data_IF_394303906784
#
_entry.id   IF_394303906784
#
_cell.length_a   1.000
_cell.length_b   1.000
_cell.length_c   1.000
_cell.angle_alpha   90.00
_cell.angle_beta   90.00
_cell.angle_gamma   90.00
#
_symmetry.space_group_name_H-M   'P 1'
#
loop_
_entity.id
_entity.type
_entity.pdbx_description
1 polymer ?
#
# COMPACT_ATOMS: atom_id res chain seq x y z
N UNK A 1 2.92 11.46 -2.63
CA UNK A 1 3.08 10.58 -1.50
C UNK A 1 3.88 9.07 -0.98
N UNK A 2 3.97 8.26 -2.18
CA UNK A 2 4.88 7.16 -1.66
C UNK A 2 6.11 7.69 -1.32
N UNK A 3 7.39 8.96 -2.10
CA UNK A 3 8.36 9.45 -1.68
C UNK A 3 8.17 9.82 0.09
N UNK A 4 7.14 10.28 0.15
CA UNK A 4 6.83 11.59 1.57
C UNK A 4 5.94 10.29 2.77
N UNK A 5 5.59 9.59 2.43
CA UNK A 5 4.92 8.83 3.36
C UNK A 5 5.06 7.24 3.23
N UNK A 6 5.14 6.65 2.08
CA UNK A 6 5.20 5.31 2.04
C UNK A 6 6.70 4.50 2.07
N UNK A 7 7.63 5.11 2.02
CA UNK A 7 8.86 5.07 1.61
C UNK A 7 9.01 5.28 3.14
N UNK A 8 9.32 6.34 3.74
CA UNK A 8 9.81 6.57 4.88
C UNK A 8 8.90 5.69 6.16
N UNK A 9 8.05 5.43 6.25
CA UNK A 9 7.00 4.09 6.74
C UNK A 9 7.27 3.13 6.96
N UNK A 10 7.83 2.42 5.57
CA UNK A 10 8.35 1.42 5.38
C UNK A 10 10.06 0.80 5.80
N UNK A 11 10.66 2.06 5.47
CA UNK A 11 12.00 1.95 6.39
C UNK A 11 12.24 2.49 7.80
N UNK A 12 11.46 3.25 8.73
CA UNK A 12 11.18 3.00 9.91
C UNK A 12 10.76 1.35 10.20
N UNK A 13 9.40 1.06 9.96
CA UNK A 13 9.13 -0.24 10.23
C UNK A 13 10.32 -1.45 10.01
N UNK A 14 11.40 -1.76 8.87
CA UNK A 14 12.06 -2.10 8.44
C UNK A 14 13.41 -2.17 9.82
N UNK A 15 13.55 -0.99 10.32
CA UNK A 15 14.13 -0.83 10.97
C UNK A 15 13.92 -1.19 12.32
N UNK A 16 12.63 -0.95 13.00
CA UNK A 16 12.32 -0.82 14.49
C UNK A 16 11.73 -2.67 14.45
N UNK A 17 11.43 -3.17 13.34
CA UNK A 17 11.58 -4.90 13.18
C UNK A 17 12.88 -5.48 12.81
N UNK A 18 13.74 -4.80 12.76
CA UNK A 18 15.47 -5.42 12.79
C UNK A 18 15.29 -6.20 10.94
N UNK A 19 14.90 -5.91 10.45
CA UNK A 19 14.14 -6.28 9.04
C UNK A 19 15.35 -6.13 7.91
N UNK A 20 15.91 -6.98 7.19
CA UNK A 20 16.59 -6.21 5.94
C UNK A 20 16.38 -5.30 5.28
N UNK A 21 17.28 -4.32 4.80
CA UNK A 21 16.57 -3.26 3.69
C UNK A 21 16.26 -3.90 2.45
N UNK A 22 16.98 -4.97 2.10
CA UNK A 22 16.38 -5.39 1.22
C UNK A 22 14.55 -6.44 1.32
N UNK A 23 14.59 -6.58 2.53
CA UNK A 23 12.92 -6.76 2.60
C UNK A 23 11.71 -6.08 1.66
N UNK A 24 10.77 -7.16 0.60
CA UNK A 24 9.91 -6.90 -0.06
C UNK A 24 8.47 -6.36 1.03
N UNK A 25 8.08 -5.25 0.36
CA UNK A 25 7.33 -4.90 1.32
C UNK A 25 5.74 -5.29 0.32
N UNK A 26 4.26 -5.08 0.67
CA UNK A 26 3.11 -5.26 -0.26
C UNK A 26 2.83 -4.01 0.02
N UNK A 27 2.18 -3.81 -1.20
CA UNK A 27 1.29 -2.00 -1.17
C UNK A 27 -0.19 -3.07 -1.62
N UNK A 28 -1.00 -3.31 -0.53
CA UNK A 28 -2.57 -3.25 -1.16
C UNK A 28 -3.00 -2.06 -1.13
N UNK A 29 -3.82 -1.81 -2.37
CA UNK A 29 -4.45 0.05 -2.53
C UNK A 29 -5.74 -0.89 -3.58
N UNK A 30 -7.23 0.12 -3.54
CA UNK A 30 -8.15 -0.24 -4.15
C UNK A 30 -7.48 0.27 -6.07
N UNK A 31 -8.18 -0.30 -6.84
CA UNK A 31 -8.14 -0.62 -8.13
C UNK A 31 -8.84 0.70 -8.60
N UNK A 32 -8.10 2.04 -8.62
CA UNK A 32 -8.47 3.16 -9.22
C UNK A 32 -7.83 3.60 -10.40
N UNK A 33 -8.22 4.12 -11.40
CA UNK A 33 -7.62 4.28 -12.86
C UNK A 33 -6.46 5.80 -12.32
N UNK A 34 -6.49 6.27 -11.05
CA UNK A 34 -4.89 6.85 -10.45
C UNK A 34 -4.12 6.25 -10.26
N UNK A 35 -4.64 4.95 -9.74
CA UNK A 35 -3.14 3.87 -9.68
C UNK A 35 -2.80 3.18 -10.02
N UNK A 36 -3.72 2.70 -11.18
CA UNK A 36 -3.48 1.95 -12.24
C UNK A 36 -2.91 2.28 -13.31
N UNK A 37 -2.15 3.76 -13.15
CA UNK A 37 -1.80 4.58 -14.44
C UNK A 37 -0.37 3.76 -14.44
N UNK A 38 0.03 3.89 -16.26
CA UNK A 38 0.91 3.05 -16.55
C UNK A 38 2.27 3.60 -16.03
N UNK A 39 2.67 4.47 -15.95
CA UNK A 39 3.41 6.15 -15.70
C UNK A 39 3.49 5.68 -14.36
N UNK A 40 2.86 5.76 -13.60
CA UNK A 40 3.04 5.25 -12.08
C UNK A 40 3.67 4.15 -11.96
N UNK A 41 3.19 2.64 -12.39
CA UNK A 41 3.52 1.44 -11.98
C UNK A 41 4.89 1.23 -12.79
N UNK A 42 5.24 1.81 -13.44
CA UNK A 42 7.14 1.61 -14.27
C UNK A 42 7.57 2.48 -13.43
N UNK A 43 7.45 3.91 -13.00
CA UNK A 43 8.02 4.83 -11.66
C UNK A 43 8.06 3.71 -10.32
N UNK A 44 7.35 3.44 -10.39
CA UNK A 44 7.24 2.25 -8.47
C UNK A 44 7.98 1.20 -9.39
N UNK A 45 8.20 0.71 -10.34
CA UNK A 45 8.86 -0.21 -10.70
C UNK A 45 10.88 0.04 -10.95
N UNK A 46 10.68 0.62 -11.09
CA UNK A 46 12.29 1.21 -11.23
C UNK A 46 12.61 2.03 -10.12
N UNK A 47 12.05 3.03 -9.04
CA UNK A 47 12.36 3.81 -7.92
C UNK A 47 12.64 3.07 -6.74
N UNK A 48 11.41 2.16 -6.32
CA UNK A 48 10.83 1.37 -5.57
C UNK A 48 10.37 -0.27 -5.71
N UNK A 49 11.37 -0.99 -6.55
CA UNK A 49 11.30 -2.55 -6.94
C UNK A 49 11.73 -3.29 -5.90
N UNK A 50 11.45 -2.57 -4.65
CA UNK A 50 11.12 -4.16 -3.21
C UNK A 50 9.70 -3.20 -2.79
N UNK A 51 8.93 -2.79 -3.26
CA UNK A 51 7.38 -2.34 -3.09
C UNK A 51 6.93 -3.09 -4.38
N UNK A 52 5.81 -3.76 -4.19
CA UNK A 52 4.81 -4.88 -4.82
C UNK A 52 3.45 -4.11 -4.51
N UNK A 53 3.00 -3.76 -5.87
CA UNK A 53 1.57 -3.21 -5.79
C UNK A 53 1.03 -4.45 -5.77
N UNK A 54 -0.25 -4.21 -5.08
CA UNK A 54 -1.28 -5.51 -5.07
C UNK A 54 -2.89 -4.53 -5.44
N UNK A 55 -3.32 -4.90 -6.01
CA UNK A 55 -4.75 -4.02 -6.29
C UNK A 55 -5.99 -4.97 -5.31
N UNK A 56 -7.21 -4.34 -5.18
CA UNK A 56 -7.95 -4.87 -4.32
C UNK A 56 -9.25 -4.49 -5.76
N UNK A 57 -9.81 -6.18 -5.98
CA UNK A 57 -10.68 -5.72 -7.01
C UNK A 57 -11.80 -4.86 -6.71
N UNK A 58 -12.30 -4.44 -7.88
CA UNK A 58 -13.18 -3.31 -7.82
C UNK A 58 -14.71 -4.18 -7.27
N UNK A 59 -15.35 -3.23 -6.27
CA UNK A 59 -16.77 -3.41 -5.39
C UNK A 59 -16.48 -4.66 -5.04
N UNK A 60 -14.70 -4.93 -4.54
CA UNK A 60 -14.39 -5.67 -3.54
C UNK A 60 -14.06 -4.98 -2.04
N UNK A 61 -13.66 -3.92 -1.93
CA UNK A 61 -12.81 -2.90 -0.99
C UNK A 61 -13.49 -3.25 0.28
N UNK A 62 -14.50 -3.11 0.49
CA UNK A 62 -15.48 -3.15 1.73
C UNK A 62 -15.04 -4.57 2.53
N UNK A 63 -14.70 -5.61 1.11
CA UNK A 63 -15.01 -7.14 1.62
C UNK A 63 -13.42 -8.00 2.22
N UNK A 64 -12.47 -7.45 1.26
CA UNK A 64 -11.20 -7.68 1.16
C UNK A 64 -9.86 -7.04 1.63
N UNK A 65 -10.21 -5.58 1.81
CA UNK A 65 -9.43 -4.72 2.18
C UNK A 65 -8.87 -4.47 3.34
N UNK A 66 -8.27 -4.58 3.63
CA UNK A 66 -7.98 -4.86 5.33
C UNK A 66 -8.23 -3.27 6.15
N UNK A 67 -7.54 -2.52 5.55
CA UNK A 67 -7.61 -0.78 5.91
C UNK A 67 -9.27 -0.92 6.22
N UNK A 68 -9.84 -1.27 4.91
CA UNK A 68 -11.83 -0.54 5.17
C UNK A 68 -12.51 -1.62 5.96
N UNK A 69 -11.78 -2.99 6.18
CA UNK A 69 -12.68 -3.34 6.92
C UNK A 69 -12.10 -3.55 8.49
N UNK A 70 -11.29 -3.09 8.93
CA UNK A 70 -10.65 -3.21 9.99
C UNK A 70 -10.09 -2.07 10.63
N UNK A 71 -10.13 -0.97 9.88
CA UNK A 71 -9.86 0.23 10.33
C UNK A 71 -11.17 1.08 10.06
N UNK A 72 -11.37 1.43 8.96
CA UNK A 72 -12.30 2.97 8.46
C UNK A 72 -14.11 2.43 8.60
N UNK A 73 -13.90 0.47 8.54
CA UNK A 73 -15.60 0.38 9.04
C UNK A 73 -15.86 0.74 10.22
N UNK A 74 -14.88 -0.06 11.27
CA UNK A 74 -15.43 0.57 12.63
C UNK A 74 -15.72 1.61 13.12
N UNK A 75 -14.18 2.86 12.49
CA UNK A 75 -14.52 4.30 12.64
C UNK A 75 -15.89 5.10 12.09
N UNK A 76 -15.89 4.50 10.54
CA UNK A 76 -17.10 5.36 9.97
C UNK A 76 -18.36 4.74 10.58
N UNK A 77 -19.16 3.39 11.22
CA UNK A 77 -20.02 3.09 11.80
C UNK A 77 -19.52 2.95 13.29
N UNK A 78 -18.96 3.16 14.36
CA UNK A 78 -19.36 2.88 15.47
C UNK A 78 -18.77 4.32 15.89
N UNK A 79 -18.69 6.03 15.62
CA UNK A 79 -18.11 6.50 15.99
C UNK A 79 -19.42 7.80 15.40
#
# INVERSE_FOLDING_TARGET
WTDNVLVPYITRIKKDLALPLTQRAILLIDSWSVHQNEDYCNWMKDRHALIKIGYIPAGCTRKIQPADIGLQHVIKHNI
#
